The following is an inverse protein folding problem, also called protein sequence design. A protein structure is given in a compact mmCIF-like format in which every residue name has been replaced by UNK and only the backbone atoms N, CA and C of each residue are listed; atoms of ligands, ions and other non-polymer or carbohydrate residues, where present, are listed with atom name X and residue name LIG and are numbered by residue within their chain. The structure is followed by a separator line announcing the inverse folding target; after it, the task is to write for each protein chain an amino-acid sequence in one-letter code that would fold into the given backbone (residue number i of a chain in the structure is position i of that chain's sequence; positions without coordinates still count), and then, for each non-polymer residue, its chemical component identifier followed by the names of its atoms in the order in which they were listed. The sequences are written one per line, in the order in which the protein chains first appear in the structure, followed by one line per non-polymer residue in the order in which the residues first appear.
data_IF_178320930299
#
_entry.id   IF_178320930299
#
_cell.length_a   1.000
_cell.length_b   1.000
_cell.length_c   1.000
_cell.angle_alpha   90.00
_cell.angle_beta   90.00
_cell.angle_gamma   90.00
#
_symmetry.space_group_name_H-M   'P 1'
#
loop_
_entity.id
_entity.type
_entity.pdbx_description
1 polymer ?
#
# COMPACT_ATOMS: atom_id res chain seq x y z
N UNK A 1 7.78 -19.18 16.69
CA UNK A 1 9.65 -19.36 16.29
C UNK A 1 9.80 -19.44 15.24
N UNK A 2 10.22 -19.99 14.62
CA UNK A 2 10.74 -21.12 13.23
C UNK A 2 10.26 -19.89 12.24
N UNK A 3 9.06 -20.06 12.02
CA UNK A 3 8.60 -18.69 10.99
C UNK A 3 9.19 -17.48 10.93
N UNK A 4 8.56 -16.69 11.84
CA UNK A 4 9.59 -15.97 11.90
C UNK A 4 10.79 -15.21 11.79
N UNK A 5 11.71 -16.29 12.34
CA UNK A 5 12.89 -16.31 12.12
C UNK A 5 13.80 -16.20 10.15
N UNK A 6 12.33 -17.68 9.85
CA UNK A 6 13.27 -17.37 8.63
C UNK A 6 12.94 -16.31 7.71
N UNK A 7 11.77 -15.45 8.45
CA UNK A 7 11.61 -14.09 7.57
C UNK A 7 12.61 -13.27 8.06
N UNK A 8 13.20 -13.58 9.95
CA UNK A 8 13.86 -12.23 10.07
C UNK A 8 15.17 -12.24 10.72
N UNK A 9 15.81 -13.40 11.14
CA UNK A 9 17.11 -14.06 11.53
C UNK A 9 18.39 -13.59 10.18
N UNK A 10 18.69 -12.77 10.57
CA UNK A 10 20.44 -12.74 9.68
C UNK A 10 21.40 -13.18 9.56
N UNK A 11 21.23 -14.58 10.28
CA UNK A 11 22.31 -15.78 10.22
C UNK A 11 21.33 -17.10 10.05
N UNK A 12 21.57 -17.55 8.61
CA UNK A 12 21.24 -18.54 8.29
C UNK A 12 21.25 -19.95 9.25
N UNK A 13 20.34 -20.96 8.50
CA UNK A 13 20.11 -22.01 9.39
C UNK A 13 21.55 -22.90 9.03
N UNK A 14 22.20 -22.61 7.93
CA UNK A 14 23.45 -23.46 7.33
C UNK A 14 24.34 -22.77 8.03
N UNK A 15 24.48 -21.49 8.80
CA UNK A 15 25.58 -21.13 9.48
C UNK A 15 25.67 -20.89 11.08
N UNK A 16 24.43 -20.85 11.58
CA UNK A 16 23.76 -21.05 13.26
C UNK A 16 23.31 -22.04 13.55
N UNK A 17 22.93 -22.79 12.69
CA UNK A 17 21.64 -23.98 13.28
C UNK A 17 20.51 -23.81 13.45
N UNK A 18 19.96 -24.90 13.64
CA UNK A 18 18.50 -24.55 13.41
C UNK A 18 17.74 -23.20 14.27
N UNK A 19 16.77 -22.86 13.27
CA UNK A 19 15.36 -21.54 13.95
C UNK A 19 15.33 -21.82 15.06
N UNK A 20 14.91 -23.27 15.45
CA UNK A 20 14.17 -23.83 16.77
C UNK A 20 14.56 -23.70 17.45
N UNK A 21 16.02 -23.94 17.92
CA UNK A 21 16.75 -23.45 19.30
C UNK A 21 18.15 -22.48 19.19
N UNK A 22 18.00 -21.63 18.19
CA UNK A 22 18.47 -20.48 17.88
C UNK A 22 18.40 -19.32 19.31
N UNK A 23 20.00 -19.34 19.59
CA UNK A 23 19.46 -18.01 20.74
C UNK A 23 19.76 -16.49 20.51
N UNK A 24 18.80 -16.30 20.05
CA UNK A 24 18.80 -14.68 19.02
C UNK A 24 18.81 -13.84 20.06
N UNK A 25 19.34 -13.77 21.36
CA UNK A 25 20.23 -12.81 22.26
C UNK A 25 21.19 -12.79 22.32
N UNK A 26 22.32 -14.32 21.48
CA UNK A 26 23.79 -14.93 21.73
C UNK A 26 24.40 -13.21 21.15
N UNK A 27 25.46 -12.90 22.29
CA UNK A 27 26.53 -11.86 21.69
C UNK A 27 27.37 -12.36 20.83
N UNK A 28 27.57 -11.72 19.49
CA UNK A 28 29.02 -11.86 18.77
C UNK A 28 30.35 -11.45 19.22
N UNK A 29 30.79 -12.50 19.84
CA UNK A 29 31.99 -12.40 20.77
C UNK A 29 32.87 -12.18 20.06
N UNK A 30 33.16 -11.57 18.81
CA UNK A 30 33.95 -11.12 17.64
C UNK A 30 34.11 -9.41 17.74
N UNK A 31 32.94 -9.36 18.34
CA UNK A 31 32.50 -7.25 18.49
C UNK A 31 32.98 -6.68 19.88
N UNK A 32 33.91 -5.72 19.69
CA UNK A 32 34.40 -5.52 21.16
C UNK A 32 33.50 -4.77 22.32
N UNK A 33 32.33 -4.59 21.95
CA UNK A 33 30.81 -4.33 22.67
C UNK A 33 29.87 -5.70 22.81
N UNK A 34 30.12 -6.60 22.33
CA UNK A 34 29.53 -7.74 22.18
C UNK A 34 27.97 -7.36 21.85
N UNK A 35 27.83 -7.05 21.20
CA UNK A 35 26.43 -6.56 20.83
C UNK A 35 26.07 -7.69 19.72
N UNK A 36 24.46 -8.23 20.25
CA UNK A 36 23.72 -8.99 19.08
C UNK A 36 24.56 -9.29 17.88
N UNK A 37 24.41 -10.81 17.97
CA UNK A 37 24.92 -11.44 16.79
C UNK A 37 23.97 -11.33 15.25
N UNK A 38 22.49 -11.63 15.72
CA UNK A 38 21.71 -11.95 14.86
C UNK A 38 21.11 -10.29 14.75
N UNK A 39 21.00 -9.57 13.71
CA UNK A 39 20.65 -8.13 13.88
C UNK A 39 18.96 -8.39 13.04
N UNK A 40 18.07 -9.58 13.58
CA UNK A 40 16.74 -9.80 12.99
C UNK A 40 15.63 -9.07 12.68
N UNK A 41 16.34 -8.79 11.13
CA UNK A 41 16.55 -8.95 9.49
C UNK A 41 17.53 -9.38 8.48
N UNK A 42 17.03 -9.84 7.56
CA UNK A 42 17.66 -10.16 6.50
C UNK A 42 17.65 -9.90 5.01
N UNK A 43 17.00 -8.46 4.98
CA UNK A 43 16.89 -7.27 3.31
C UNK A 43 16.60 -8.99 2.53
N UNK A 44 16.36 -9.62 2.58
CA UNK A 44 15.91 -10.68 1.47
C UNK A 44 14.52 -10.16 1.05
N UNK A 45 14.33 -10.39 -0.67
CA UNK A 45 13.44 -10.24 -1.53
C UNK A 45 11.85 -10.85 -1.05
N UNK A 46 11.49 -11.20 -0.67
CA UNK A 46 10.46 -11.74 0.01
C UNK A 46 8.62 -11.77 -0.60
N UNK A 47 8.44 -12.40 -1.19
CA UNK A 47 7.14 -12.39 -1.98
C UNK A 47 6.30 -11.39 -1.08
N UNK A 48 5.07 -10.11 -1.64
CA UNK A 48 4.17 -9.46 -0.89
C UNK A 48 3.14 -10.65 -0.39
N UNK A 49 2.63 -11.64 -1.40
CA UNK A 49 1.53 -12.65 -0.75
C UNK A 49 2.40 -13.28 0.39
N UNK A 50 3.52 -13.67 0.50
CA UNK A 50 3.61 -14.73 2.14
C UNK A 50 3.91 -13.59 2.84
N UNK A 51 4.67 -12.17 2.81
CA UNK A 51 4.53 -10.63 3.80
C UNK A 51 2.87 -10.65 4.16
N UNK A 52 2.01 -10.88 3.12
CA UNK A 52 1.05 -10.49 3.41
C UNK A 52 0.63 -9.32 3.52
N UNK A 53 1.11 -8.07 3.68
CA UNK A 53 1.11 -6.70 3.41
C UNK A 53 0.43 -6.21 2.41
N UNK A 54 -0.30 -4.91 2.40
CA UNK A 54 -1.12 -4.23 1.54
C UNK A 54 -0.10 -3.92 0.22
N UNK A 55 -0.23 -4.99 -1.24
CA UNK A 55 0.60 -5.38 -2.09
C UNK A 55 0.68 -4.33 -3.18
N UNK A 56 -0.16 -2.70 -3.32
CA UNK A 56 -0.47 -2.01 -4.24
C UNK A 56 1.37 -0.91 -3.83
N UNK A 57 1.46 -1.30 -2.97
CA UNK A 57 3.28 -0.41 -3.14
C UNK A 57 4.36 -1.10 -3.14
N UNK A 58 4.29 -2.88 -3.20
CA UNK A 58 5.13 -3.73 -3.93
C UNK A 58 4.91 -3.90 -5.38
N UNK A 59 3.91 -3.19 -5.64
CA UNK A 59 3.82 -3.01 -7.29
C UNK A 59 3.82 -1.92 -8.12
N UNK A 60 4.64 -1.07 -7.40
CA UNK A 60 5.34 -0.09 -7.77
C UNK A 60 6.14 0.52 -8.84
N UNK A 61 6.41 0.97 -10.42
CA UNK A 61 7.20 0.33 -11.36
C UNK A 61 8.46 1.89 -11.63
N UNK A 62 8.32 2.13 -10.23
CA UNK A 62 9.81 3.77 -10.74
C UNK A 62 10.56 2.83 -10.93
N UNK A 63 11.45 1.89 -10.56
CA UNK A 63 12.93 1.53 -10.65
C UNK A 63 13.09 0.55 -12.13
N UNK A 64 11.82 0.44 -12.92
CA UNK A 64 11.70 -0.22 -14.18
C UNK A 64 12.60 0.69 -15.39
N UNK A 65 13.44 -0.29 -15.82
CA UNK A 65 13.95 0.36 -17.22
C UNK A 65 13.39 1.26 -17.82
N UNK A 66 13.97 2.83 -18.02
CA UNK A 66 12.71 4.11 -18.95
C UNK A 66 12.58 4.42 -17.58
N UNK A 67 12.22 4.45 -16.32
CA UNK A 67 11.64 5.23 -15.72
C UNK A 67 12.21 5.78 -14.68
N UNK A 68 11.60 7.09 -14.08
CA UNK A 68 11.95 8.45 -13.59
C UNK A 68 13.43 7.59 -12.12
N UNK A 69 13.56 6.20 -11.30
CA UNK A 69 14.14 6.10 -10.79
C UNK A 69 14.80 4.66 -11.23
N UNK A 70 14.85 4.14 -12.41
CA UNK A 70 15.84 3.25 -12.86
C UNK A 70 17.10 2.85 -12.40
N UNK A 71 18.20 4.19 -11.90
CA UNK A 71 19.38 3.66 -11.85
C UNK A 71 19.14 3.31 -10.51
N UNK A 72 18.12 3.11 -9.57
CA UNK A 72 18.02 2.54 -8.17
C UNK A 72 17.49 1.23 -8.20
N UNK A 73 17.18 0.74 -9.38
CA UNK A 73 17.30 -1.00 -9.54
C UNK A 73 17.99 -1.55 -10.54
N UNK A 74 18.37 -2.95 -9.72
CA UNK A 74 19.38 -3.97 -10.20
C UNK A 74 18.70 -4.68 -11.20
N UNK A 75 19.73 -5.30 -12.24
CA UNK A 75 18.93 -6.14 -13.51
C UNK A 75 18.78 -7.41 -12.33
N UNK A 76 19.34 -7.60 -11.18
CA UNK A 76 19.00 -8.85 -10.57
C UNK A 76 17.60 -8.54 -10.27
N UNK A 77 17.43 -7.23 -9.62
CA UNK A 77 16.35 -6.88 -9.48
C UNK A 77 14.65 -7.53 -9.96
N UNK A 78 14.93 -6.54 -11.14
CA UNK A 78 14.04 -6.39 -12.89
C UNK A 78 14.18 -7.86 -13.23
N UNK A 79 15.19 -9.29 -13.02
CA UNK A 79 14.79 -9.94 -13.52
C UNK A 79 14.42 -11.11 -12.97
N UNK A 80 13.65 -11.02 -11.44
CA UNK A 80 12.69 -11.51 -10.61
C UNK A 80 11.38 -11.85 -11.72
N UNK A 81 11.29 -13.24 -11.64
CA UNK A 81 10.29 -13.60 -12.14
C UNK A 81 8.40 -13.07 -11.33
N UNK A 82 7.52 -12.21 -12.29
CA UNK A 82 6.15 -12.14 -11.98
C UNK A 82 5.67 -13.16 -10.67
N UNK A 83 4.81 -12.75 -9.49
CA UNK A 83 4.48 -13.70 -8.35
C UNK A 83 3.29 -13.92 -8.90
N UNK A 84 3.04 -15.05 -9.35
CA UNK A 84 2.14 -16.39 -9.74
C UNK A 84 0.39 -16.37 -9.33
N UNK A 85 0.74 -16.15 -7.98
CA UNK A 85 -0.17 -15.92 -6.59
C UNK A 85 -1.01 -14.49 -6.81
N UNK A 86 -0.45 -13.66 -6.97
CA UNK A 86 -0.79 -11.89 -7.03
C UNK A 86 -2.37 -12.18 -8.45
N UNK A 87 -2.70 -11.29 -8.02
CA UNK A 87 -4.51 -11.57 -9.12
C UNK A 87 -4.18 -10.53 -10.50
N UNK A 88 -3.03 -9.43 -10.17
CA UNK A 88 -2.55 -8.62 -11.34
C UNK A 88 -1.81 -9.08 -12.42
N UNK A 89 -2.25 -8.96 -13.41
CA UNK A 89 -1.80 -9.34 -14.75
C UNK A 89 -0.38 -8.78 -14.69
N UNK A 90 0.47 -10.13 -15.63
CA UNK A 90 1.98 -10.31 -15.63
C UNK A 90 2.75 -8.99 -15.56
N UNK A 91 1.97 -7.94 -16.70
CA UNK A 91 2.57 -6.63 -16.98
C UNK A 91 2.63 -5.55 -15.81
N UNK A 92 1.96 -6.12 -15.00
CA UNK A 92 2.17 -4.89 -13.42
C UNK A 92 2.54 -5.69 -12.57
N UNK A 93 3.29 -7.17 -12.52
CA UNK A 93 4.09 -7.24 -11.61
C UNK A 93 5.31 -7.75 -12.07
N UNK A 94 5.53 -8.10 -13.07
CA UNK A 94 6.87 -8.15 -13.95
C UNK A 94 8.36 -6.88 -13.04
N UNK A 95 9.17 -6.87 -13.37
CA UNK A 95 10.33 -6.05 -13.32
C UNK A 95 10.51 -6.24 -11.58
N UNK A 96 10.84 -7.25 -11.06
CA UNK A 96 10.79 -7.55 -10.30
C UNK A 96 9.98 -6.94 -9.00
N UNK A 97 9.22 -5.99 -9.06
CA UNK A 97 7.26 -5.95 -8.31
C UNK A 97 7.06 -7.18 -8.24
N UNK A 98 6.22 -6.89 -6.64
CA UNK A 98 5.65 -7.74 -5.96
C UNK A 98 6.73 -8.16 -4.73
N UNK A 99 7.49 -8.05 -4.63
CA UNK A 99 8.08 -8.30 -3.59
C UNK A 99 8.94 -7.13 -2.49
N UNK A 100 9.01 -7.33 -1.39
CA UNK A 100 9.72 -6.77 -0.12
C UNK A 100 10.45 -7.18 0.70
N UNK A 101 11.15 -6.10 0.93
CA UNK A 101 12.42 -6.74 1.98
C UNK A 101 11.79 -6.15 3.81
N UNK A 102 12.53 -7.02 4.18
CA UNK A 102 12.10 -7.07 5.83
C UNK A 102 12.47 -5.75 6.28
N UNK A 103 12.65 -5.18 7.63
CA UNK A 103 13.45 -4.47 8.60
C UNK A 103 13.76 -5.60 9.33
N UNK A 104 14.94 -4.65 10.21
CA UNK A 104 15.43 -5.28 11.34
C UNK A 104 14.12 -5.18 12.81
N UNK A 105 14.05 -6.58 13.08
CA UNK A 105 12.85 -5.96 14.73
C UNK A 105 13.91 -6.11 15.65
N UNK A 106 14.81 -5.49 15.74
CA UNK A 106 15.88 -4.66 16.86
C UNK A 106 15.00 -3.42 16.92
N UNK A 107 14.37 -2.46 18.14
CA UNK A 107 13.87 -1.80 18.04
C UNK A 107 12.78 -1.57 18.03
N UNK A 108 11.91 -2.53 17.37
CA UNK A 108 10.73 -2.98 16.93
C UNK A 108 9.88 -1.79 17.12
N UNK A 109 9.77 -1.97 18.79
CA UNK A 109 8.82 -0.91 19.78
C UNK A 109 8.81 0.77 19.66
N UNK A 110 9.48 1.05 18.78
CA UNK A 110 9.79 2.64 18.91
C UNK A 110 9.49 3.12 17.04
N UNK A 111 9.16 1.92 16.63
CA UNK A 111 8.35 2.18 15.31
C UNK A 111 7.15 2.34 15.41
N UNK A 112 6.51 1.53 15.92
CA UNK A 112 5.12 1.81 16.17
C UNK A 112 4.38 2.34 15.93
N UNK A 113 2.72 2.30 14.83
CA UNK A 113 2.56 2.04 14.82
C UNK A 113 3.15 0.93 12.95
N UNK A 114 2.42 -0.67 12.80
CA UNK A 114 3.40 -1.45 11.89
C UNK A 114 3.07 -0.76 10.79
N UNK A 115 3.70 -1.65 10.12
CA UNK A 115 3.75 -2.10 8.27
C UNK A 115 4.23 -0.25 7.70
N UNK A 116 4.50 -0.55 6.31
CA UNK A 116 4.89 0.97 5.66
C UNK A 116 3.99 2.04 5.42
N UNK A 117 2.48 1.62 6.24
CA UNK A 117 1.19 2.40 5.97
C UNK A 117 1.25 2.89 7.24
N UNK A 118 1.56 2.44 8.26
CA UNK A 118 1.51 2.67 9.65
C UNK A 118 0.28 2.14 10.19
N UNK A 119 -0.79 1.06 9.32
CA UNK A 119 -2.18 0.43 9.61
C UNK A 119 -2.30 -0.14 10.69
N UNK A 120 -1.17 -0.80 11.23
CA UNK A 120 -1.49 -1.73 12.28
C UNK A 120 -0.84 -1.11 13.47
N UNK A 121 -1.83 -1.58 14.37
CA UNK A 121 -1.85 -0.75 15.20
C UNK A 121 -2.79 0.53 15.66
N UNK A 122 -3.51 1.18 16.71
CA UNK A 122 -4.13 2.53 16.83
C UNK A 122 -4.07 3.58 15.99
N UNK A 123 -5.44 4.10 15.61
CA UNK A 123 -5.15 5.53 15.06
C UNK A 123 -4.46 6.04 16.01
N UNK A 124 -3.34 7.51 15.61
CA UNK A 124 -2.94 8.38 16.27
C UNK A 124 -3.70 9.70 15.62
N UNK A 125 -3.87 10.22 16.90
CA UNK A 125 -4.42 11.74 16.61
C UNK A 125 -3.80 12.45 17.87
N UNK A 126 -4.39 13.72 17.98
CA UNK A 126 -4.10 14.99 18.62
C UNK A 126 -5.36 15.87 19.05
N UNK A 127 -5.55 16.94 19.57
CA UNK A 127 -5.97 17.78 20.03
C UNK A 127 -5.02 19.17 19.57
N UNK A 128 -4.60 19.39 18.33
CA UNK A 128 -3.53 20.33 18.03
C UNK A 128 -4.65 22.53 18.28
N UNK A 129 -3.57 22.82 19.24
CA UNK A 129 -4.60 24.53 19.41
C UNK A 129 -4.27 24.63 18.33
N UNK A 130 -3.99 24.67 17.80
CA UNK A 130 -4.66 25.24 15.69
C UNK A 130 -5.64 23.88 14.83
N UNK A 131 -7.32 24.25 15.11
CA UNK A 131 -7.92 23.11 14.51
C UNK A 131 -7.63 23.07 13.07
N UNK A 132 -7.11 23.69 12.53
CA UNK A 132 -6.96 23.66 11.02
C UNK A 132 -5.42 22.51 10.82
N UNK A 133 -4.83 22.49 11.76
CA UNK A 133 -3.71 21.05 11.99
C UNK A 133 -4.11 19.94 12.59
N UNK A 134 -5.47 19.74 12.09
CA UNK A 134 -6.31 18.62 12.71
C UNK A 134 -6.06 17.37 11.34
N UNK A 135 -5.04 16.92 11.41
CA UNK A 135 -5.11 16.05 10.11
C UNK A 135 -5.78 14.68 10.45
N UNK A 136 -6.68 14.03 11.51
CA UNK A 136 -6.95 12.73 11.84
C UNK A 136 -8.28 12.56 11.45
N UNK A 137 -8.38 11.63 10.42
CA UNK A 137 -9.71 11.34 9.96
C UNK A 137 -10.11 10.50 9.79
N UNK A 138 -11.74 9.92 9.78
CA UNK A 138 -12.03 8.69 9.91
C UNK A 138 -11.57 7.85 8.80
N UNK A 139 -11.36 6.21 9.28
CA UNK A 139 -10.86 5.53 8.11
C UNK A 139 -11.11 4.33 8.89
N UNK A 140 -11.71 3.53 9.42
CA UNK A 140 -12.46 2.49 10.15
C UNK A 140 -13.60 2.00 9.43
N UNK A 141 -13.67 1.44 8.31
CA UNK A 141 -15.64 0.67 7.85
C UNK A 141 -16.03 -0.43 8.19
N UNK A 142 -17.10 -0.33 7.65
CA UNK A 142 -17.79 -1.71 8.19
C UNK A 142 -17.89 -2.72 6.86
N UNK A 143 -18.61 -4.16 7.07
CA UNK A 143 -18.43 -4.65 5.88
C UNK A 143 -19.04 -4.61 4.82
N UNK A 144 -19.58 -3.20 4.93
CA UNK A 144 -20.25 -2.90 3.26
C UNK A 144 -19.01 -1.85 2.90
N UNK A 145 -17.68 -1.50 3.62
CA UNK A 145 -17.31 -0.60 2.59
C UNK A 145 -17.39 0.67 3.11
N UNK A 146 -18.40 1.26 4.05
CA UNK A 146 -18.37 2.52 4.34
C UNK A 146 -18.04 2.92 6.01
N UNK A 147 -17.41 4.23 6.14
CA UNK A 147 -16.96 4.71 7.04
C UNK A 147 -17.92 4.06 8.28
N UNK A 148 -17.56 3.44 9.80
CA UNK A 148 -18.38 2.74 10.56
C UNK A 148 -19.15 4.88 11.41
N UNK A 149 -20.37 4.52 11.62
CA UNK A 149 -21.13 5.19 12.35
C UNK A 149 -20.54 5.89 13.51
N UNK A 150 -19.94 5.34 14.33
CA UNK A 150 -18.72 5.56 15.51
C UNK A 150 -17.43 5.04 15.17
N UNK A 151 -16.44 5.53 15.38
CA UNK A 151 -15.09 5.39 15.16
C UNK A 151 -14.24 5.22 15.97
N UNK A 152 -13.19 3.98 16.31
CA UNK A 152 -12.52 3.75 17.28
C UNK A 152 -11.98 5.23 18.17
N UNK A 153 -11.82 4.94 18.95
CA UNK A 153 -10.73 6.28 19.54
C UNK A 153 -9.53 6.12 19.48
N UNK A 154 -8.93 7.46 19.04
CA UNK A 154 -7.89 7.55 18.57
C UNK A 154 -6.86 7.81 19.62
N UNK A 155 -5.59 7.32 19.83
CA UNK A 155 -4.64 7.31 20.51
C UNK A 155 -3.57 8.86 20.62
N UNK A 156 -4.04 9.63 21.65
CA UNK A 156 -3.09 10.73 21.66
C UNK A 156 -1.34 9.99 21.30
N UNK A 157 -0.86 10.47 20.77
CA UNK A 157 0.76 10.48 20.64
C UNK A 157 1.01 10.86 21.54
N UNK A 158 2.23 10.08 22.61
CA UNK A 158 3.25 10.39 23.55
C UNK A 158 4.26 10.08 23.21
N UNK A 159 5.11 10.34 22.91
CA UNK A 159 6.93 10.98 23.16
C UNK A 159 7.79 10.01 24.02
N UNK A 160 6.72 10.27 25.47
CA UNK A 160 7.95 9.16 26.16
C UNK A 160 7.94 7.71 26.00
N UNK A 161 8.54 7.09 26.80
CA UNK A 161 9.10 5.26 27.16
C UNK A 161 7.77 5.10 27.45
N UNK A 162 6.89 5.69 28.20
CA UNK A 162 5.72 4.40 28.46
C UNK A 162 5.01 4.74 27.61
N UNK A 163 4.59 5.90 26.60
CA UNK A 163 3.85 5.93 25.92
C UNK A 163 3.57 5.33 24.35
N UNK A 164 5.34 5.33 24.01
CA UNK A 164 5.67 4.82 22.97
C UNK A 164 5.98 2.94 23.42
N UNK A 165 5.96 2.54 24.37
CA UNK A 165 5.36 1.13 24.71
C UNK A 165 4.46 1.05 25.19
N UNK A 166 3.60 1.74 25.46
CA UNK A 166 1.92 1.21 25.51
C UNK A 166 1.04 1.06 24.03
N UNK A 167 1.60 2.27 22.95
CA UNK A 167 1.60 1.61 21.69
C UNK A 167 1.82 0.68 20.81
N UNK A 168 3.44 0.59 21.72
CA UNK A 168 3.85 -0.69 20.85
C UNK A 168 2.96 -2.01 21.07
N UNK A 169 2.64 -2.24 22.54
CA UNK A 169 2.07 -3.23 22.93
C UNK A 169 0.71 -3.23 22.10
N UNK A 170 -0.04 -2.08 21.84
CA UNK A 170 -1.49 -2.23 21.37
C UNK A 170 -1.53 -2.31 19.60
N UNK A 171 -0.24 -2.26 19.24
CA UNK A 171 0.44 -2.11 17.58
C UNK A 171 0.77 -3.74 17.04
N UNK A 172 1.57 -4.80 18.56
CA UNK A 172 1.80 -5.81 18.89
C UNK A 172 0.45 -7.16 18.34
N UNK A 173 -0.27 -6.18 19.65
CA UNK A 173 -2.11 -7.22 19.52
C UNK A 173 -2.42 -6.97 18.22
N UNK A 174 -2.70 -6.18 18.16
CA UNK A 174 -3.40 -5.78 16.32
C UNK A 174 -2.67 -6.83 15.32
N UNK A 175 -0.77 -6.81 15.31
CA UNK A 175 -0.52 -7.53 14.20
C UNK A 175 -0.51 -9.06 14.61
N UNK A 176 -0.56 -9.69 15.77
CA UNK A 176 -0.95 -10.97 16.31
C UNK A 176 -2.34 -11.03 16.26
N UNK A 177 -2.88 -10.42 15.91
CA UNK A 177 -4.60 -10.77 16.10
C UNK A 177 -5.56 -10.63 15.04
N UNK A 178 -5.17 -11.14 13.61
CA UNK A 178 -5.87 -10.11 12.47
C UNK A 178 -7.48 -10.08 12.81
N UNK A 179 -7.89 -10.75 12.80
CA UNK A 179 -9.69 -11.45 13.47
C UNK A 179 -10.17 -9.97 14.32
N UNK A 180 -8.87 -9.62 15.13
CA UNK A 180 -9.40 -7.96 16.30
C UNK A 180 -9.13 -7.10 15.74
N UNK A 181 -8.70 -7.20 14.38
CA UNK A 181 -8.44 -5.30 13.65
C UNK A 181 -10.16 -5.09 13.42
N UNK A 182 -10.26 -4.12 12.87
CA UNK A 182 -11.05 -3.18 12.39
C UNK A 182 -10.34 -3.00 10.88
N UNK A 183 -11.27 -2.39 9.96
CA UNK A 183 -11.43 -2.26 8.68
C UNK A 183 -10.68 -1.28 8.59
N UNK A 184 -9.39 -0.90 7.98
CA UNK A 184 -9.26 0.75 7.65
C UNK A 184 -8.99 0.69 6.25
N UNK A 185 -9.51 2.09 5.26
CA UNK A 185 -9.63 2.29 4.65
C UNK A 185 -9.30 4.28 4.40
N UNK A 186 -8.51 4.69 3.29
CA UNK A 186 -8.58 5.72 3.35
C UNK A 186 -9.29 6.68 2.56
N UNK A 187 -9.78 7.67 2.68
CA UNK A 187 -10.68 8.21 1.90
C UNK A 187 -10.13 9.35 1.82
N UNK A 188 -10.89 10.69 0.71
CA UNK A 188 -10.62 11.60 0.63
C UNK A 188 -11.56 12.74 1.48
N UNK A 189 -10.81 13.77 2.02
CA UNK A 189 -11.30 14.15 2.80
C UNK A 189 -12.23 15.89 2.47
N UNK A 190 -12.49 16.08 1.11
CA UNK A 190 -12.39 17.14 0.64
C UNK A 190 -12.78 16.58 -1.27
N UNK A 191 -13.50 17.09 -1.79
CA UNK A 191 -13.42 17.55 -3.40
C UNK A 191 -12.34 17.50 -4.12
N UNK A 192 -11.51 16.04 -4.79
CA UNK A 192 -10.54 16.68 -5.58
C UNK A 192 -10.69 17.33 -6.64
N UNK A 193 -10.12 18.64 -7.08
CA UNK A 193 -10.12 19.07 -8.51
C UNK A 193 -9.26 18.44 -9.39
N UNK A 194 -9.02 17.32 -10.41
CA UNK A 194 -8.37 17.68 -11.23
C UNK A 194 -8.70 17.90 -12.49
N UNK A 195 -7.62 18.97 -12.79
CA UNK A 195 -7.61 19.21 -14.17
C UNK A 195 -7.19 18.52 -15.28
N UNK A 196 -8.28 18.77 -16.23
CA UNK A 196 -8.03 18.05 -17.28
C UNK A 196 -8.25 18.77 -19.24
N UNK A 197 -6.94 18.42 -19.78
CA UNK A 197 -6.89 18.85 -21.19
C UNK A 197 -6.07 20.46 -20.61
N UNK A 198 -6.14 21.39 -22.06
CA UNK A 198 -4.98 22.62 -22.15
C UNK A 198 -5.73 23.41 -21.81
N UNK A 199 -5.07 24.43 -20.73
CA UNK A 199 -5.46 25.46 -20.10
C UNK A 199 -4.39 26.50 -20.75
N UNK A 200 -5.03 27.35 -21.35
CA UNK A 200 -4.13 28.46 -21.81
C UNK A 200 -4.43 29.50 -20.62
N UNK A 201 -2.94 29.72 -20.62
CA UNK A 201 -2.63 31.17 -19.51
C UNK A 201 -3.20 32.70 -20.06
N UNK A 202 -4.35 32.58 -18.88
CA UNK A 202 -4.83 34.27 -19.29
C UNK A 202 -4.63 35.02 -18.47
N UNK A 203 -3.01 36.01 -18.76
CA UNK A 203 -2.31 36.46 -17.30
C UNK A 203 -1.73 35.69 -16.42
N UNK A 204 -2.79 35.65 -15.01
CA UNK A 204 -2.16 34.76 -13.89
C UNK A 204 -2.68 33.69 -13.71
N UNK A 205 -4.34 33.56 -14.24
CA UNK A 205 -5.00 32.29 -14.21
C UNK A 205 -5.32 31.37 -15.09
N UNK A 206 -5.19 30.48 -15.05
CA UNK A 206 -5.14 29.23 -16.13
C UNK A 206 -6.30 28.75 -16.10
N UNK A 207 -7.21 29.20 -17.28
CA UNK A 207 -8.59 28.43 -17.90
C UNK A 207 -8.57 27.52 -18.44
N UNK A 208 -9.75 26.94 -18.08
CA UNK A 208 -10.05 25.21 -18.75
C UNK A 208 -10.81 25.86 -20.80
N UNK A 209 -9.89 25.48 -21.80
CA UNK A 209 -10.18 25.91 -22.89
C UNK A 209 -11.84 25.28 -22.78
N UNK A 210 -12.48 26.14 -23.50
CA UNK A 210 -14.35 25.34 -23.50
C UNK A 210 -15.24 25.12 -22.47
N UNK A 211 -14.88 25.13 -21.18
CA UNK A 211 -15.47 24.75 -20.41
C UNK A 211 -15.57 23.81 -19.37
N UNK A 212 -15.07 22.56 -20.11
CA UNK A 212 -14.48 21.55 -20.00
C UNK A 212 -12.84 21.12 -19.72
N UNK A 213 -12.79 20.44 -18.57
CA UNK A 213 -11.29 20.20 -17.87
C UNK A 213 -10.83 20.29 -16.43
N UNK A 214 -12.31 20.38 -16.09
CA UNK A 214 -12.04 20.15 -14.49
C UNK A 214 -12.97 18.88 -14.05
N UNK A 215 -12.75 18.10 -13.64
CA UNK A 215 -13.12 16.80 -13.08
C UNK A 215 -13.19 16.50 -11.68
N UNK A 216 -14.30 17.00 -11.05
CA UNK A 216 -14.53 17.10 -9.43
C UNK A 216 -14.60 15.20 -9.21
N UNK A 217 -13.92 14.77 -8.01
CA UNK A 217 -13.88 13.89 -7.68
C UNK A 217 -14.22 14.43 -6.29
N UNK A 218 -15.48 13.57 -5.85
CA UNK A 218 -16.43 14.18 -4.57
C UNK A 218 -15.57 13.22 -3.03
N UNK A 219 -15.67 14.37 -2.20
CA UNK A 219 -15.12 13.78 -0.72
C UNK A 219 -15.45 12.53 -0.46
N UNK A 220 -14.63 11.84 -0.15
CA UNK A 220 -15.22 10.31 0.47
C UNK A 220 -15.06 9.15 -0.21
N UNK A 221 -14.60 9.14 -1.82
CA UNK A 221 -14.09 8.83 -2.40
C UNK A 221 -12.57 8.11 -1.74
N UNK A 222 -12.91 6.68 -2.44
CA UNK A 222 -11.56 5.73 -1.46
C UNK A 222 -9.88 6.39 -2.45
N UNK A 223 -8.95 6.41 -1.66
CA UNK A 223 -7.53 6.63 -1.54
C UNK A 223 -6.94 5.38 -2.89
N UNK A 224 -7.33 4.18 -2.20
CA UNK A 224 -6.65 3.39 -3.26
C UNK A 224 -7.28 3.30 -4.55
N UNK A 225 -8.00 3.48 -5.10
CA UNK A 225 -8.51 3.48 -5.92
C UNK A 225 -8.00 4.24 -7.23
N UNK A 226 -8.10 5.50 -7.02
CA UNK A 226 -7.38 6.65 -7.40
C UNK A 226 -5.92 6.08 -7.50
N UNK A 227 -4.91 6.33 -6.52
CA UNK A 227 -3.66 5.60 -6.55
C UNK A 227 -3.30 4.28 -7.64
N UNK A 228 -4.29 3.47 -7.81
CA UNK A 228 -4.10 2.27 -8.89
C UNK A 228 -4.68 2.80 -10.35
N UNK A 229 -5.13 3.52 -10.41
CA UNK A 229 -5.79 4.15 -11.36
C UNK A 229 -4.58 4.61 -12.83
N UNK A 230 -4.95 3.59 -13.83
CA UNK A 230 -3.92 3.99 -14.80
C UNK A 230 -4.17 4.69 -16.05
N UNK A 231 -4.58 5.80 -15.16
CA UNK A 231 -5.07 7.07 -16.26
C UNK A 231 -4.57 7.80 -17.72
N UNK A 232 -2.99 7.35 -17.10
CA UNK A 232 -2.60 7.91 -18.48
C UNK A 232 -2.92 6.61 -19.72
N UNK A 233 -3.00 5.43 -19.70
CA UNK A 233 -3.17 4.56 -20.19
C UNK A 233 -4.86 4.43 -20.56
N UNK A 234 -5.97 4.87 -19.23
CA UNK A 234 -7.13 5.30 -20.01
C UNK A 234 -7.45 6.04 -20.93
N UNK A 235 -6.73 7.52 -20.90
CA UNK A 235 -6.81 8.40 -21.61
C UNK A 235 -6.09 8.42 -23.22
N UNK A 236 -4.99 7.27 -22.99
CA UNK A 236 -4.45 7.53 -24.29
C UNK A 236 -5.33 6.12 -25.01
N UNK A 237 -6.14 5.52 -24.19
CA UNK A 237 -6.89 4.22 -25.03
C UNK A 237 -8.15 4.57 -25.14
N UNK A 238 -8.74 5.29 -24.76
CA UNK A 238 -10.02 6.04 -24.76
C UNK A 238 -10.00 7.48 -26.02
N UNK A 239 -8.25 7.90 -26.30
CA UNK A 239 -8.43 8.63 -27.63
C UNK A 239 -8.27 7.77 -28.87
N UNK A 240 -7.52 6.41 -28.72
CA UNK A 240 -7.43 5.41 -29.33
C UNK A 240 -8.77 4.79 -30.07
N UNK A 241 -9.09 4.19 -29.10
CA UNK A 241 -10.61 3.86 -29.09
C UNK A 241 -11.22 4.40 -30.01
N UNK A 242 -11.41 6.02 -30.48
CA UNK A 242 -11.92 6.66 -31.27
C UNK A 242 -11.20 7.18 -32.66
N UNK A 243 -10.17 6.84 -32.24
CA UNK A 243 -9.54 7.72 -33.75
C UNK A 243 -8.53 6.66 -34.53
N UNK A 244 -8.14 5.51 -33.68
CA UNK A 244 -7.33 5.08 -34.16
C UNK A 244 -7.41 2.85 -33.57
N UNK A 245 -8.96 2.41 -33.67
CA UNK A 245 -8.92 1.46 -33.19
C UNK A 245 -8.32 0.42 -33.33
N UNK A 246 -7.84 0.55 -33.84
CA UNK A 246 -6.62 -0.74 -34.68
C UNK A 246 -5.48 -0.42 -34.36
N UNK A 247 -4.76 0.23 -33.62
CA UNK A 247 -3.59 0.37 -32.84
C UNK A 247 -3.95 -0.52 -31.28
N UNK A 248 -5.65 -0.40 -30.90
CA UNK A 248 -5.56 -1.30 -29.88
C UNK A 248 -5.94 -2.33 -29.75
N UNK A 249 -6.55 -2.43 -31.21
CA UNK A 249 -6.57 -4.66 -31.65
C UNK A 249 -5.29 -5.02 -32.06
N UNK A 250 -3.84 -4.49 -32.40
CA UNK A 250 -3.12 -4.99 -32.56
C UNK A 250 -2.18 -4.72 -31.05
N UNK A 251 -2.18 -4.22 -30.37
CA UNK A 251 -1.68 -4.19 -29.04
C UNK A 251 -3.03 -4.97 -27.71
N UNK A 252 -3.67 -5.98 -28.48
CA UNK A 252 -4.11 -7.24 -27.94
C UNK A 252 -5.73 -6.62 -27.13
N UNK A 253 -6.12 -5.11 -27.59
CA UNK A 253 -7.37 -4.79 -26.60
C UNK A 253 -8.50 -4.95 -27.11
N UNK A 254 -8.47 -5.44 -28.37
CA UNK A 254 -9.93 -5.62 -29.34
C UNK A 254 -11.07 -5.23 -28.37
N UNK A 255 -11.06 -6.24 -27.36
CA UNK A 255 -12.13 -6.61 -26.56
C UNK A 255 -12.63 -5.86 -25.53
N UNK A 256 -11.38 -4.69 -25.55
CA UNK A 256 -11.97 -3.52 -25.03
C UNK A 256 -12.60 -2.62 -25.68
N UNK A 257 -12.53 -2.50 -26.91
CA UNK A 257 -12.82 -0.82 -27.98
C UNK A 257 -13.95 -1.17 -28.08
N UNK A 258 -15.16 -1.96 -27.71
CA UNK A 258 -16.44 -1.09 -27.59
C UNK A 258 -16.67 -0.59 -26.37
N UNK A 259 -16.20 -0.81 -25.38
CA UNK A 259 -16.64 -0.14 -24.17
C UNK A 259 -15.88 1.02 -24.28
N UNK A 260 -14.65 0.79 -24.62
CA UNK A 260 -13.64 2.35 -24.87
C UNK A 260 -15.08 3.38 -25.74
N UNK A 261 -15.38 2.78 -27.11
CA UNK A 261 -15.96 3.55 -27.95
C UNK A 261 -17.28 4.38 -26.66
N UNK A 262 -17.78 3.30 -26.13
CA UNK A 262 -18.88 4.34 -25.56
C UNK A 262 -18.92 4.66 -24.17
N UNK A 263 -17.54 4.84 -23.91
CA UNK A 263 -17.44 5.72 -22.71
C UNK A 263 -16.87 6.99 -23.42
N UNK A 264 -16.32 7.05 -24.47
CA UNK A 264 -16.13 8.39 -25.28
C UNK A 264 -17.11 9.11 -25.97
N UNK A 265 -17.73 8.33 -26.66
CA UNK A 265 -19.10 9.36 -27.33
C UNK A 265 -20.25 9.85 -26.27
N UNK A 266 -20.08 8.96 -25.13
CA UNK A 266 -20.86 10.03 -23.36
C UNK A 266 -20.13 10.95 -23.46
N UNK A 267 -18.97 10.79 -22.66
CA UNK A 267 -17.65 12.08 -22.36
C UNK A 267 -18.09 13.15 -23.57
N UNK A 268 -17.81 12.76 -24.61
CA UNK A 268 -18.21 13.77 -25.87
C UNK A 268 -19.72 14.30 -25.63
N UNK A 269 -20.67 13.43 -25.65
CA UNK A 269 -21.94 14.18 -25.62
C UNK A 269 -22.32 14.72 -24.02
N UNK A 270 -21.94 14.53 -22.77
CA UNK A 270 -21.62 15.30 -21.90
C UNK A 270 -20.84 14.95 -21.19
N UNK A 271 -19.90 15.89 -21.34
CA UNK A 271 -18.71 16.49 -21.11
C UNK A 271 -18.47 16.68 -19.44
N UNK A 272 -19.83 16.96 -18.61
CA UNK A 272 -19.61 17.26 -17.30
C UNK A 272 -20.25 16.16 -16.49
N UNK A 273 -20.49 15.44 -17.07
CA UNK A 273 -20.91 13.65 -16.41
C UNK A 273 -19.00 13.07 -16.14
N UNK A 274 -18.18 12.93 -17.17
CA UNK A 274 -17.04 12.54 -17.04
C UNK A 274 -16.64 11.37 -15.62
N UNK A 275 -17.09 11.75 -14.55
CA UNK A 275 -17.00 11.11 -13.48
C UNK A 275 -17.79 10.14 -13.48
N UNK A 276 -18.99 10.19 -13.56
CA UNK A 276 -20.07 9.90 -12.88
C UNK A 276 -20.18 8.62 -14.17
N UNK A 277 -19.49 8.71 -15.37
CA UNK A 277 -19.64 7.97 -16.57
C UNK A 277 -18.26 7.19 -16.48
N UNK A 278 -17.12 7.51 -15.74
CA UNK A 278 -16.08 6.64 -15.14
C UNK A 278 -16.68 5.43 -14.20
N UNK A 279 -17.63 6.34 -13.05
CA UNK A 279 -17.96 5.36 -12.08
C UNK A 279 -19.02 4.34 -12.08
N UNK A 280 -19.85 4.72 -12.97
CA UNK A 280 -20.91 3.72 -14.07
C UNK A 280 -19.94 2.64 -14.68
N UNK A 281 -18.75 2.80 -14.93
CA UNK A 281 -17.75 1.68 -15.52
C UNK A 281 -16.64 0.96 -14.47
N UNK A 282 -17.11 1.56 -13.13
CA UNK A 282 -16.20 1.23 -12.35
C UNK A 282 -15.61 -0.23 -12.55
N UNK A 283 -16.39 -1.19 -12.49
CA UNK A 283 -15.99 -2.64 -13.24
C UNK A 283 -15.49 -2.96 -13.66
N UNK A 284 -15.57 -2.10 -14.87
CA UNK A 284 -14.68 -2.25 -16.62
C UNK A 284 -12.94 -1.82 -16.26
N UNK A 285 -13.50 -0.69 -15.35
CA UNK A 285 -12.18 0.26 -14.96
C UNK A 285 -11.07 -0.78 -14.34
N UNK A 286 -11.48 -1.27 -13.11
CA UNK A 286 -11.17 -2.60 -12.03
C UNK A 286 -10.39 -3.07 -13.08
N UNK A 287 -10.88 -3.95 -13.71
CA UNK A 287 -10.69 -4.81 -14.35
C UNK A 287 -9.48 -4.77 -15.59
N UNK A 288 -9.42 -3.38 -15.86
CA UNK A 288 -8.44 -2.89 -17.12
C UNK A 288 -7.61 -1.85 -17.15
N UNK A 289 -7.89 -0.77 -15.65
CA UNK A 289 -7.13 0.39 -15.95
C UNK A 289 -6.49 0.51 -14.27
N UNK A 290 -6.65 -0.24 -13.26
CA UNK A 290 -6.18 -0.27 -11.98
C UNK A 290 -5.16 -1.57 -11.70
N UNK A 291 -4.14 -1.06 -11.45
CA UNK A 291 -3.22 -1.83 -11.29
C UNK A 291 -3.00 -2.31 -9.73
N UNK A 292 -3.84 -2.31 -8.92
CA UNK A 292 -3.75 -2.73 -7.77
C UNK A 292 -5.38 -1.90 -7.23
N UNK A 293 -5.62 -2.90 -6.23
CA UNK A 293 -7.48 -2.96 -5.81
C UNK A 293 -7.68 -3.40 -4.50
N UNK A 294 -6.53 -3.61 -3.56
CA UNK A 294 -6.21 -3.09 -2.15
C UNK A 294 -6.83 -2.29 -1.67
N UNK A 295 -7.85 -2.29 -0.84
CA UNK A 295 -8.58 -1.17 -0.34
C UNK A 295 -8.20 -1.43 1.28
N UNK A 296 -8.13 -2.30 2.05
CA UNK A 296 -8.19 -1.85 3.20
C UNK A 296 -6.28 -2.33 3.67
N UNK A 297 -5.80 -1.49 4.14
CA UNK A 297 -5.24 -1.07 4.52
C UNK A 297 -3.77 -1.68 5.67
N UNK A 298 -4.97 -2.35 6.24
CA UNK A 298 -4.21 -3.02 7.64
C UNK A 298 -4.94 -4.55 7.95
N UNK A 299 -5.28 -5.10 6.56
CA UNK A 299 -5.85 -6.97 6.47
C UNK A 299 -4.50 -7.59 6.20
N UNK A 300 -3.05 -6.72 6.26
CA UNK A 300 -1.75 -7.53 6.57
C UNK A 300 -0.88 -7.97 7.37
N UNK A 301 0.04 -8.65 6.74
CA UNK A 301 0.94 -9.33 7.83
C UNK A 301 0.22 -10.27 9.06
N UNK A 302 0.09 -11.42 8.92
CA UNK A 302 -0.65 -12.76 9.44
C UNK A 302 0.28 -13.44 10.04
N UNK A 303 1.57 -13.45 10.18
CA UNK A 303 2.49 -14.03 10.80
C UNK A 303 2.46 -13.86 12.35
N UNK A 304 2.42 -15.41 12.79
CA UNK A 304 2.20 -15.04 14.17
C UNK A 304 1.02 -15.36 14.82
N UNK A 305 -0.17 -14.81 13.77
CA UNK A 305 -2.02 -14.84 14.25
C UNK A 305 -1.87 -16.88 14.55
N UNK A 306 -1.57 -17.68 14.20
CA UNK A 306 -1.64 -18.95 14.64
C UNK A 306 -0.99 -19.29 16.06
N UNK A 307 -0.13 -18.46 16.23
CA UNK A 307 0.33 -18.67 17.85
C UNK A 307 -0.46 -18.78 19.13
N UNK A 308 -0.38 -19.41 20.29
CA UNK A 308 -0.93 -19.68 21.54
C UNK A 308 -1.27 -18.25 21.78
N UNK A 309 -1.79 -17.86 23.12
CA UNK A 309 -1.55 -16.23 23.58
C UNK A 309 -0.49 -16.34 24.19
N UNK A 310 -0.30 -17.12 24.64
CA UNK A 310 1.20 -17.21 26.10
C UNK A 310 2.61 -16.85 24.97
N UNK A 311 2.81 -17.68 24.03
CA UNK A 311 3.74 -17.55 22.76
C UNK A 311 3.76 -15.78 22.00
N UNK A 312 2.50 -15.32 21.82
CA UNK A 312 1.86 -13.64 21.69
C UNK A 312 2.36 -13.12 22.47
N UNK A 313 2.56 -13.15 23.67
CA UNK A 313 2.78 -12.24 24.92
C UNK A 313 4.43 -12.56 25.28
N UNK A 314 5.02 -13.94 25.16
CA UNK A 314 6.12 -14.01 24.54
C UNK A 314 7.33 -13.43 23.56
N UNK A 315 6.40 -13.48 22.39
CA UNK A 315 6.96 -12.26 21.25
C UNK A 315 7.00 -11.09 21.40
N UNK A 316 6.06 -10.64 21.89
CA UNK A 316 5.82 -9.19 22.55
C UNK A 316 6.99 -8.89 23.35
N UNK A 317 6.80 -9.67 24.17
CA UNK A 317 8.12 -9.20 25.72
C UNK A 317 9.44 -9.19 24.88
N UNK A 318 9.96 -10.40 24.49
CA UNK A 318 11.09 -10.30 23.71
C UNK A 318 11.36 -9.04 22.31
N UNK A 319 10.68 -8.79 21.97
CA UNK A 319 10.89 -7.78 20.87
C UNK A 319 10.87 -6.32 21.58
N UNK A 320 10.25 -6.02 23.14
CA UNK A 320 10.30 -4.98 23.72
C UNK A 320 12.13 -4.92 24.31
N UNK A 321 12.37 -5.78 24.57
CA UNK A 321 13.62 -5.67 25.37
C UNK A 321 15.03 -5.85 24.09
N UNK A 322 14.72 -5.56 22.80
CA UNK A 322 15.62 -5.75 21.72
C UNK A 322 16.40 -4.86 21.46
#
# INVERSE_FOLDING_TARGET
GETCARCHSSIPEAAGGPFASRAFAAPNEAHPRKVRADFLGNDEATPVSEVGTFPCRALHSNHMAGHLYMEYGSESMRARPPLADLPQKDELKNGGRGYLRNISLVNVWATAPFMHNNAIGPEICGKPANHDNDFHRARYVGADGKLLAEQPACLRYDPSVDGRFELYKRSMHELLNPAARGRKVTFTNADLLIDVGIRPLDGKVEKPLGGFGQVKIPMGASAGFFNGLLHKQLIADLYLAKHDPARLEAAGRKALVPTLQAITEEVLKEPKRFVDILRERRDFLSANYVSCDQLVENEGHRFGEDLSDADKKAVTAFLATL
#
